data_IF_770922693731
#
_entry.id   IF_770922693731
#
_cell.length_a   1.000
_cell.length_b   1.000
_cell.length_c   1.000
_cell.angle_alpha   90.00
_cell.angle_beta   90.00
_cell.angle_gamma   90.00
#
_symmetry.space_group_name_H-M   'P 1'
#
loop_
_entity.id
_entity.type
_entity.pdbx_description
1 polymer ?
#
# COMPACT_ATOMS: atom_id res chain seq x y z
N UNK A 1 6.85 -3.11 32.49
CA UNK A 1 7.54 -4.11 31.84
C UNK A 1 7.10 -4.66 31.23
N UNK A 2 8.18 -4.69 29.78
CA UNK A 2 7.73 -5.11 28.69
C UNK A 2 8.17 -6.76 28.90
N UNK A 3 7.25 -7.53 28.76
CA UNK A 3 7.44 -8.86 29.62
C UNK A 3 8.36 -10.10 29.06
N UNK A 4 8.97 -9.54 27.36
CA UNK A 4 10.04 -10.13 26.78
C UNK A 4 11.07 -9.25 26.66
N UNK A 5 11.24 -8.15 26.78
CA UNK A 5 12.73 -7.41 26.83
C UNK A 5 13.06 -6.51 27.94
N UNK A 6 14.52 -6.92 27.73
CA UNK A 6 15.78 -5.67 28.79
C UNK A 6 15.06 -4.96 28.80
N UNK A 7 14.13 -3.78 27.81
CA UNK A 7 13.90 -2.61 27.74
C UNK A 7 13.54 -2.25 28.86
N UNK A 8 13.67 -1.30 29.82
CA UNK A 8 13.00 -0.45 30.70
C UNK A 8 12.66 0.88 30.66
N UNK A 9 11.56 1.40 30.18
CA UNK A 9 11.26 2.51 30.13
C UNK A 9 11.66 3.66 30.49
N UNK A 10 12.95 3.86 31.81
CA UNK A 10 13.42 5.03 32.38
C UNK A 10 14.53 4.94 31.09
N UNK A 11 15.10 4.23 30.29
CA UNK A 11 16.23 4.16 29.44
C UNK A 11 15.44 4.80 27.76
N UNK A 12 14.31 5.03 28.09
CA UNK A 12 13.54 5.62 26.95
C UNK A 12 13.49 6.72 26.89
N UNK A 13 12.45 7.48 27.86
CA UNK A 13 12.03 8.69 27.80
C UNK A 13 11.52 8.64 29.55
N UNK A 14 11.61 10.01 29.72
CA UNK A 14 10.80 10.32 30.91
C UNK A 14 9.65 10.07 31.46
N UNK A 15 8.72 9.82 32.11
CA UNK A 15 7.00 9.90 32.36
C UNK A 15 6.26 10.73 31.45
N UNK A 16 5.35 10.06 30.91
CA UNK A 16 4.22 11.03 30.04
C UNK A 16 3.77 12.19 31.26
N UNK A 17 3.67 12.98 30.37
CA UNK A 17 2.93 14.07 31.61
C UNK A 17 1.90 14.94 30.77
N UNK A 18 2.21 15.97 30.79
CA UNK A 18 0.82 17.28 30.24
C UNK A 18 1.63 18.29 29.57
N UNK A 19 1.00 18.31 28.13
CA UNK A 19 1.80 18.63 27.16
C UNK A 19 0.87 20.69 27.46
N UNK A 20 2.14 21.39 27.00
CA UNK A 20 1.89 22.99 27.13
C UNK A 20 0.36 23.11 26.39
N UNK A 21 0.12 22.30 25.53
CA UNK A 21 -1.50 22.53 24.91
C UNK A 21 -2.68 22.32 25.39
N UNK A 22 -2.64 20.96 26.64
CA UNK A 22 -3.35 20.25 27.76
C UNK A 22 -3.39 21.66 28.90
N UNK A 23 -2.43 22.12 29.41
CA UNK A 23 -2.21 23.14 30.12
C UNK A 23 -3.15 24.35 30.08
N UNK A 24 -2.71 24.71 28.54
CA UNK A 24 -3.09 25.91 28.41
C UNK A 24 -4.79 25.68 28.47
N UNK A 25 -5.64 24.95 28.18
CA UNK A 25 -7.11 24.60 28.24
C UNK A 25 -7.66 23.81 29.85
N UNK A 26 -7.04 23.68 30.96
CA UNK A 26 -7.07 23.13 32.04
C UNK A 26 -7.57 21.71 31.88
N UNK A 27 -6.41 21.19 31.23
CA UNK A 27 -6.59 19.83 30.93
C UNK A 27 -4.76 19.30 31.43
N UNK A 28 -5.24 18.03 31.71
CA UNK A 28 -3.75 17.11 32.94
C UNK A 28 -4.00 15.54 31.75
N UNK A 29 -2.47 15.45 31.88
CA UNK A 29 -2.25 14.02 31.58
C UNK A 29 -2.18 13.77 30.12
N UNK A 30 -2.36 14.47 29.24
CA UNK A 30 -3.03 14.02 28.00
C UNK A 30 -1.99 13.48 27.34
N UNK A 31 -0.37 13.39 27.94
CA UNK A 31 0.74 12.84 27.34
C UNK A 31 0.83 11.05 27.16
N UNK A 32 1.12 10.91 26.23
CA UNK A 32 1.66 9.00 25.97
C UNK A 32 2.73 8.76 25.07
N UNK A 33 3.39 7.84 25.33
CA UNK A 33 4.41 7.33 24.61
C UNK A 33 4.22 5.88 24.15
N UNK A 34 4.65 5.97 22.18
CA UNK A 34 4.18 4.79 21.76
C UNK A 34 5.90 4.39 21.45
N UNK A 35 6.48 3.16 21.80
CA UNK A 35 7.18 2.61 21.25
C UNK A 35 7.22 1.44 20.50
N UNK A 36 7.68 0.92 19.05
CA UNK A 36 7.31 -0.37 18.28
C UNK A 36 8.97 -1.15 18.04
N UNK A 37 8.47 -2.04 18.81
CA UNK A 37 9.92 -3.35 19.16
C UNK A 37 9.95 -4.38 18.03
N UNK A 38 10.84 -4.59 17.64
CA UNK A 38 10.87 -6.10 17.06
C UNK A 38 11.21 -7.52 18.07
N UNK A 39 9.91 -8.03 18.07
CA UNK A 39 9.52 -8.68 19.67
C UNK A 39 10.73 -10.11 19.47
N UNK A 40 10.27 -10.29 17.95
CA UNK A 40 10.81 -11.95 17.46
C UNK A 40 12.33 -11.71 17.20
N UNK A 41 12.75 -10.51 16.55
CA UNK A 41 13.85 -10.24 15.77
C UNK A 41 13.82 -10.63 14.02
N UNK A 42 12.58 -10.67 13.79
CA UNK A 42 12.86 -11.47 12.23
C UNK A 42 12.67 -9.90 11.59
N UNK A 43 12.58 -8.65 12.17
CA UNK A 43 12.96 -7.33 11.21
C UNK A 43 14.33 -7.06 11.37
N UNK A 44 14.79 -7.13 12.66
CA UNK A 44 16.40 -6.66 12.44
C UNK A 44 17.48 -7.41 12.43
N UNK A 45 17.46 -9.28 12.75
CA UNK A 45 17.52 -10.26 13.45
C UNK A 45 18.02 -10.04 15.13
N UNK A 46 17.52 -9.66 15.70
CA UNK A 46 17.77 -9.44 17.18
C UNK A 46 16.48 -8.89 17.59
N UNK A 47 15.65 -9.94 18.50
CA UNK A 47 14.48 -9.75 19.31
C UNK A 47 14.77 -8.83 20.29
N UNK A 48 13.85 -7.79 20.75
CA UNK A 48 13.77 -6.88 21.69
C UNK A 48 14.50 -5.35 20.70
N UNK A 49 14.61 -5.07 19.79
CA UNK A 49 15.42 -4.34 19.34
C UNK A 49 14.24 -3.39 19.30
N UNK A 50 14.01 -1.81 19.16
CA UNK A 50 13.76 -0.79 19.17
C UNK A 50 13.91 -0.67 17.37
N UNK A 51 12.26 -0.02 16.95
CA UNK A 51 12.51 0.11 15.55
C UNK A 51 11.83 1.68 15.53
N UNK A 52 10.78 2.00 16.51
CA UNK A 52 10.37 3.31 16.17
C UNK A 52 10.47 3.77 17.86
N UNK A 53 10.43 4.82 18.49
CA UNK A 53 9.95 5.85 19.30
C UNK A 53 9.34 6.79 19.15
N UNK A 54 7.71 7.06 19.89
CA UNK A 54 7.39 7.90 19.46
C UNK A 54 6.45 8.83 20.86
N UNK A 55 7.00 9.76 21.61
CA UNK A 55 7.51 10.30 22.63
C UNK A 55 7.01 11.89 22.73
N UNK A 56 5.88 11.28 23.50
CA UNK A 56 4.84 12.83 24.29
C UNK A 56 4.24 12.77 23.14
N UNK A 57 3.08 11.88 22.67
CA UNK A 57 2.14 12.49 21.75
C UNK A 57 0.78 12.67 22.45
N UNK A 58 -0.10 13.57 22.18
CA UNK A 58 -1.41 13.93 23.23
C UNK A 58 -2.19 12.57 22.65
N UNK A 59 -3.26 12.48 23.76
CA UNK A 59 -4.44 11.46 23.56
C UNK A 59 -5.36 12.62 23.42
N UNK A 60 -5.23 14.26 23.47
CA UNK A 60 -6.44 14.94 22.77
C UNK A 60 -6.22 14.84 21.03
N UNK A 61 -7.69 15.28 20.73
CA UNK A 61 -8.01 14.90 19.40
C UNK A 61 -7.37 16.47 19.08
N UNK A 62 -7.63 17.40 19.58
CA UNK A 62 -7.00 18.62 18.75
C UNK A 62 -5.81 18.85 19.61
N UNK A 63 -5.36 17.90 19.45
CA UNK A 63 -3.46 18.14 20.49
C UNK A 63 -2.92 18.65 19.55
N UNK A 64 -1.77 19.55 19.42
CA UNK A 64 -0.74 20.44 18.95
C UNK A 64 0.28 20.58 19.45
N UNK A 65 1.31 20.99 18.86
CA UNK A 65 2.86 20.80 19.14
C UNK A 65 2.68 22.39 19.20
N UNK A 66 4.02 22.71 19.62
CA UNK A 66 3.98 24.29 19.70
C UNK A 66 4.52 25.34 18.11
N UNK A 67 4.73 24.32 17.54
CA UNK A 67 4.50 24.87 16.19
C UNK A 67 3.43 24.60 15.10
N UNK A 68 2.22 23.86 15.72
CA UNK A 68 1.20 23.63 15.33
C UNK A 68 0.51 22.77 14.28
N UNK A 69 1.76 21.37 14.29
CA UNK A 69 1.43 20.72 13.86
C UNK A 69 1.00 19.22 15.30
N UNK A 70 0.11 18.64 14.19
CA UNK A 70 -0.75 17.60 15.45
C UNK A 70 0.37 16.86 15.80
N UNK A 71 -0.07 16.40 17.24
CA UNK A 71 0.25 15.62 18.36
C UNK A 71 -0.85 14.76 19.06
N UNK A 72 -1.76 14.82 18.31
CA UNK A 72 -2.74 13.64 18.70
C UNK A 72 -2.17 12.20 18.34
N UNK A 73 -2.32 11.45 19.14
CA UNK A 73 -1.29 10.05 18.78
C UNK A 73 -1.77 9.14 17.37
N UNK A 74 -3.10 9.33 17.18
CA UNK A 74 -3.22 8.39 16.06
C UNK A 74 -3.28 8.99 14.82
N UNK A 75 -3.31 10.29 14.36
CA UNK A 75 -2.97 11.36 13.49
C UNK A 75 -1.63 11.06 13.45
N UNK A 76 -0.60 11.16 13.98
CA UNK A 76 0.92 11.59 14.35
C UNK A 76 1.35 9.63 13.65
N UNK A 77 0.67 9.39 14.09
CA UNK A 77 1.50 7.20 14.30
C UNK A 77 1.17 7.69 12.83
N UNK A 78 -0.42 7.16 12.48
CA UNK A 78 -0.66 7.43 10.88
C UNK A 78 0.14 8.10 10.01
N UNK A 79 0.89 9.60 9.91
CA UNK A 79 1.90 10.03 9.09
C UNK A 79 3.20 9.96 9.53
N UNK A 80 3.70 9.14 10.53
CA UNK A 80 5.07 9.02 11.26
C UNK A 80 5.88 7.79 11.14
N UNK A 81 5.04 6.95 11.62
CA UNK A 81 5.28 5.54 12.18
C UNK A 81 5.48 4.77 10.22
N UNK A 82 6.06 3.90 10.48
CA UNK A 82 6.98 3.10 9.22
C UNK A 82 6.43 1.71 9.62
N UNK A 83 5.90 1.22 10.77
CA UNK A 83 5.15 0.22 11.38
C UNK A 83 4.08 0.04 11.89
N UNK A 84 4.00 1.02 12.29
CA UNK A 84 2.08 1.32 12.88
C UNK A 84 1.56 2.24 12.59
N UNK A 85 0.65 2.19 12.25
CA UNK A 85 -1.09 2.68 11.93
C UNK A 85 -2.24 3.05 13.06
N UNK A 86 -1.83 4.03 13.61
CA UNK A 86 -2.94 4.57 14.75
C UNK A 86 -3.91 5.35 14.65
N UNK A 87 -4.77 5.30 13.12
CA UNK A 87 -5.20 6.54 13.24
C UNK A 87 -6.23 5.88 12.45
N UNK A 88 -7.08 7.15 11.70
CA UNK A 88 -8.40 6.80 10.92
C UNK A 88 -7.58 6.23 9.74
N UNK A 89 -7.77 4.97 8.96
CA UNK A 89 -7.27 4.50 7.70
C UNK A 89 -8.31 5.61 6.69
N UNK A 90 -8.11 5.58 5.25
CA UNK A 90 -8.48 6.01 5.00
C UNK A 90 -10.21 5.29 4.25
N UNK A 91 -11.34 6.38 3.77
CA UNK A 91 -12.49 5.68 3.41
C UNK A 91 -12.51 4.82 2.67
N UNK A 92 -13.05 3.19 2.93
CA UNK A 92 -13.00 2.32 1.88
C UNK A 92 -11.98 0.97 1.95
N UNK A 93 -10.77 1.57 2.78
CA UNK A 93 -9.89 0.66 3.62
C UNK A 93 -9.98 -0.27 4.23
N UNK A 94 -10.77 0.09 5.47
CA UNK A 94 -10.45 -0.44 6.89
C UNK A 94 -12.55 -0.85 6.94
N UNK A 95 -12.22 -1.76 7.64
CA UNK A 95 -13.68 -2.24 8.57
C UNK A 95 -13.61 -1.32 9.87
N UNK A 96 -14.96 -1.30 10.18
CA UNK A 96 -15.02 -0.90 11.74
C UNK A 96 -14.16 -1.42 12.84
N UNK A 97 -13.21 -2.48 12.99
CA UNK A 97 -12.32 -2.58 13.37
C UNK A 97 -10.99 -1.76 13.37
N UNK A 98 -11.08 -0.52 12.67
CA UNK A 98 -10.00 0.36 12.69
C UNK A 98 -9.64 1.80 12.84
N UNK A 99 -11.18 2.19 12.97
CA UNK A 99 -11.80 3.53 12.78
C UNK A 99 -11.54 4.05 14.11
N UNK A 100 -11.70 5.47 14.24
CA UNK A 100 -12.17 6.11 15.70
C UNK A 100 -13.05 5.30 16.25
N UNK A 101 -12.61 5.03 17.77
CA UNK A 101 -13.70 4.22 18.50
C UNK A 101 -13.16 2.51 18.29
N UNK A 102 -12.44 1.94 17.64
CA UNK A 102 -11.44 0.98 17.60
C UNK A 102 -10.82 0.96 18.58
N UNK A 103 -11.26 0.55 19.55
CA UNK A 103 -10.26 -0.34 20.84
C UNK A 103 -10.18 -1.43 20.83
N UNK A 104 -9.32 -1.90 20.59
CA UNK A 104 -9.48 -3.55 21.02
C UNK A 104 -8.56 -3.57 21.87
N UNK A 105 -8.40 -2.96 22.69
CA UNK A 105 -8.08 -2.85 23.85
C UNK A 105 -9.32 -1.63 25.10
N UNK A 106 -10.03 -2.66 26.04
CA UNK A 106 -11.02 -1.78 26.88
C UNK A 106 -9.98 -1.40 27.96
N UNK A 107 -9.82 -0.30 28.17
CA UNK A 107 -9.37 0.96 29.29
C UNK A 107 -10.18 1.11 30.13
N UNK A 108 -10.16 0.05 31.33
CA UNK A 108 -11.28 -0.02 32.25
C UNK A 108 -11.52 1.60 32.48
N UNK A 109 -10.52 2.97 32.12
CA UNK A 109 -10.86 4.14 31.93
C UNK A 109 -10.66 5.09 30.82
N UNK A 110 -11.41 4.69 29.90
CA UNK A 110 -11.81 5.59 28.75
C UNK A 110 -11.39 6.97 28.81
N UNK A 111 -11.68 7.47 30.08
CA UNK A 111 -11.81 8.88 30.08
C UNK A 111 -11.10 9.89 29.87
N UNK A 112 -11.59 10.79 28.73
CA UNK A 112 -10.76 12.10 28.04
C UNK A 112 -9.87 11.65 26.89
N UNK A 113 -9.72 10.28 26.51
CA UNK A 113 -9.11 9.55 24.93
C UNK A 113 -9.94 10.06 24.33
N UNK A 114 -9.22 10.40 23.24
CA UNK A 114 -9.94 11.08 21.77
C UNK A 114 -11.32 12.14 22.04
N UNK A 115 -10.74 12.92 23.11
CA UNK A 115 -11.77 13.81 23.28
C UNK A 115 -10.87 15.21 22.60
N UNK A 116 -11.52 16.76 22.82
CA UNK A 116 -10.88 17.47 22.61
C UNK A 116 -10.32 18.31 24.09
N UNK A 117 -9.18 19.07 24.54
CA UNK A 117 -8.60 19.16 25.46
C UNK A 117 -9.26 20.16 26.22
N UNK A 118 -10.15 19.88 26.79
CA UNK A 118 -10.81 21.22 27.39
C UNK A 118 -11.19 20.90 29.19
N UNK A 119 -11.02 21.07 30.08
CA UNK A 119 -10.90 20.92 31.15
C UNK A 119 -10.95 19.43 31.77
N UNK A 120 -10.48 18.56 30.83
CA UNK A 120 -10.26 17.08 31.33
C UNK A 120 -9.16 16.62 31.57
N UNK A 121 -9.10 15.90 32.79
CA UNK A 121 -7.92 15.22 33.55
C UNK A 121 -8.22 13.26 32.44
N UNK A 122 -7.10 13.48 31.39
CA UNK A 122 -6.74 12.31 30.57
C UNK A 122 -6.16 10.93 31.92
N UNK A 123 -7.21 9.53 31.14
CA UNK A 123 -6.63 8.50 32.01
C UNK A 123 -5.31 7.97 31.42
N UNK A 124 -4.43 7.31 32.99
CA UNK A 124 -3.44 6.77 32.40
C UNK A 124 -3.56 5.30 31.56
N UNK A 125 -3.15 4.73 30.87
CA UNK A 125 -3.12 3.19 30.62
C UNK A 125 -1.81 2.49 31.55
N UNK A 126 -1.21 3.06 32.09
CA UNK A 126 0.02 2.78 32.54
C UNK A 126 1.28 2.33 31.68
N UNK A 127 2.05 1.09 31.85
CA UNK A 127 2.81 0.11 30.78
C UNK A 127 1.91 -1.04 30.16
N UNK A 128 1.34 -0.77 28.79
CA UNK A 128 0.55 -1.85 28.48
C UNK A 128 1.64 -2.17 27.13
N UNK A 129 1.89 -3.50 26.87
CA UNK A 129 2.03 -4.15 25.71
C UNK A 129 0.82 -4.52 24.96
N UNK A 130 0.78 -4.84 23.60
CA UNK A 130 0.16 -4.94 22.62
C UNK A 130 0.88 -6.19 21.59
N UNK A 131 0.60 -6.64 21.38
CA UNK A 131 1.39 -8.02 20.22
C UNK A 131 1.02 -7.80 18.97
N UNK A 132 1.01 -7.18 17.90
CA UNK A 132 0.78 -7.33 16.99
C UNK A 132 0.73 -8.98 16.39
N UNK A 133 -0.16 -9.46 15.77
CA UNK A 133 -0.40 -11.13 15.35
C UNK A 133 -1.41 -11.21 13.86
N UNK A 134 -1.09 -12.24 13.42
CA UNK A 134 -2.10 -12.50 12.39
C UNK A 134 -1.50 -11.87 11.03
N UNK A 135 -0.44 -10.65 11.41
CA UNK A 135 0.35 -10.45 9.65
C UNK A 135 0.66 -11.67 8.65
N UNK A 136 0.22 -11.40 7.45
CA UNK A 136 0.39 -12.23 6.75
C UNK A 136 1.54 -11.66 5.13
N UNK A 137 2.08 -12.73 4.87
CA UNK A 137 2.58 -12.33 4.04
C UNK A 137 2.11 -12.32 2.45
N UNK A 138 1.83 -11.63 2.05
CA UNK A 138 0.65 -12.15 0.84
C UNK A 138 1.47 -12.10 -0.24
N UNK A 139 2.68 -13.00 -0.69
CA UNK A 139 3.18 -12.72 -1.72
C UNK A 139 3.06 -13.88 -2.90
N UNK A 140 1.33 -14.20 -3.00
CA UNK A 140 1.02 -14.63 -3.79
C UNK A 140 1.15 -15.83 -3.91
N UNK A 141 1.97 -17.04 -3.55
CA UNK A 141 2.02 -18.22 -2.70
C UNK A 141 0.56 -18.70 -2.88
N UNK A 142 0.91 -20.31 -2.64
CA UNK A 142 -0.21 -21.42 -2.67
C UNK A 142 -0.84 -21.19 -1.55
N UNK A 143 -0.32 -20.35 -0.27
CA UNK A 143 -1.43 -20.55 0.95
C UNK A 143 -2.81 -19.68 0.74
N UNK A 144 -4.32 -20.26 0.99
CA UNK A 144 -5.12 -20.34 0.94
C UNK A 144 -5.63 -18.54 1.60
N UNK A 145 -4.46 -18.55 2.61
CA UNK A 145 -4.95 -16.86 2.88
C UNK A 145 -4.00 -15.88 2.34
N UNK A 146 -2.63 -16.37 1.43
CA UNK A 146 -2.62 -15.29 0.58
C UNK A 146 -3.14 -15.16 -0.74
N UNK A 147 -4.00 -16.37 -1.06
CA UNK A 147 -4.09 -15.81 -2.11
C UNK A 147 -5.88 -14.81 -2.44
N UNK A 148 -6.08 -15.24 -1.30
CA UNK A 148 -7.45 -14.44 -0.95
C UNK A 148 -7.84 -12.63 -0.23
N UNK A 149 -6.77 -12.71 0.19
CA UNK A 149 -6.72 -10.87 0.92
C UNK A 149 -6.16 -10.07 0.86
N UNK A 150 -5.39 -10.30 -0.64
CA UNK A 150 -5.00 -8.69 -1.35
C UNK A 150 -5.45 -8.83 -2.94
N UNK A 151 -6.86 -9.43 -3.04
CA UNK A 151 -7.28 -9.29 -3.90
C UNK A 151 -8.06 -7.78 -3.96
N UNK A 152 -7.50 -7.12 -4.35
CA UNK A 152 -7.99 -5.40 -4.46
C UNK A 152 -9.75 -5.88 -5.04
N UNK A 153 -11.04 -5.23 -4.72
CA UNK A 153 -11.97 -5.66 -5.79
C UNK A 153 -12.05 -4.48 -6.75
N UNK A 154 -12.53 -4.80 -7.67
CA UNK A 154 -12.41 -4.22 -9.20
C UNK A 154 -12.61 -2.83 -8.94
N UNK A 155 -13.42 -2.75 -7.73
CA UNK A 155 -14.44 -1.24 -7.37
C UNK A 155 -13.02 -0.57 -6.66
N UNK A 156 -12.10 -0.88 -5.90
CA UNK A 156 -11.73 -0.65 -5.15
C UNK A 156 -10.04 -0.22 -6.23
N UNK A 157 -9.93 -1.01 -7.34
CA UNK A 157 -8.67 -0.58 -8.24
C UNK A 157 -8.90 0.75 -9.37
N UNK A 158 -10.50 0.14 -9.90
CA UNK A 158 -11.05 1.38 -10.43
C UNK A 158 -11.20 2.97 -9.43
N UNK A 159 -11.29 3.01 -8.42
CA UNK A 159 -11.76 3.79 -7.70
C UNK A 159 -10.21 4.72 -7.54
N UNK A 160 -9.39 3.85 -7.08
CA UNK A 160 -7.73 4.17 -6.82
C UNK A 160 -7.29 4.72 -8.45
N UNK A 161 -7.52 4.32 -9.50
CA UNK A 161 -6.82 4.82 -11.32
C UNK A 161 -7.72 6.20 -11.28
N UNK A 162 -9.17 6.30 -10.42
CA UNK A 162 -10.29 7.48 -10.73
C UNK A 162 -9.63 8.78 -10.23
N UNK A 163 -8.38 8.84 -9.22
CA UNK A 163 -7.98 9.14 -8.62
C UNK A 163 -7.06 9.87 -9.74
N UNK A 164 -6.09 9.20 -10.32
CA UNK A 164 -5.45 10.19 -11.63
C UNK A 164 -6.25 10.96 -12.90
N UNK A 165 -7.47 10.93 -12.36
CA UNK A 165 -8.29 11.73 -13.66
C UNK A 165 -8.14 13.50 -13.70
N UNK A 166 -7.59 13.52 -12.61
CA UNK A 166 -7.41 15.31 -11.84
C UNK A 166 -5.56 15.88 -12.80
N UNK A 167 -5.82 15.86 -13.54
CA UNK A 167 -4.63 15.78 -13.98
C UNK A 167 -3.54 17.79 -13.03
N UNK A 168 -4.38 18.61 -12.56
CA UNK A 168 -3.75 19.38 -11.81
C UNK A 168 -3.59 18.77 -10.04
N UNK A 169 -4.01 17.90 -9.36
CA UNK A 169 -3.48 16.82 -8.41
C UNK A 169 -2.18 15.83 -8.74
N UNK A 170 -2.25 15.04 -9.72
CA UNK A 170 -1.19 14.10 -10.08
C UNK A 170 -0.98 14.32 -11.56
N UNK A 171 0.62 14.54 -11.66
CA UNK A 171 1.30 14.38 -12.79
C UNK A 171 1.72 12.82 -12.97
N UNK A 172 1.27 12.20 -13.87
CA UNK A 172 1.26 10.89 -14.64
C UNK A 172 1.18 11.12 -16.13
N UNK A 173 2.71 10.26 -16.80
CA UNK A 173 2.96 10.53 -18.01
C UNK A 173 2.14 9.16 -18.39
N UNK A 174 2.55 7.81 -17.66
CA UNK A 174 2.26 6.26 -18.11
C UNK A 174 0.89 6.09 -16.65
N UNK A 175 0.29 5.61 -16.93
CA UNK A 175 -0.37 4.77 -16.65
C UNK A 175 -0.56 3.18 -16.25
N UNK A 176 -0.06 2.12 -16.05
CA UNK A 176 0.20 0.61 -15.78
C UNK A 176 -0.88 -0.28 -15.28
N UNK A 177 -0.91 -0.97 -15.95
CA UNK A 177 -2.34 -1.78 -15.61
C UNK A 177 -1.96 -2.84 -14.48
N UNK A 178 -0.30 -3.00 -14.01
CA UNK A 178 -0.16 -3.86 -13.46
C UNK A 178 -0.20 -5.27 -13.29
N UNK A 179 0.03 -5.74 -12.47
CA UNK A 179 0.00 -7.58 -12.03
C UNK A 179 -1.18 -7.95 -12.95
N UNK A 180 -2.15 -7.78 -13.91
CA UNK A 180 -2.99 -8.67 -14.57
C UNK A 180 -3.66 -10.09 -14.13
N UNK A 181 -3.74 -10.23 -12.54
CA UNK A 181 -3.63 -11.27 -11.85
C UNK A 181 -4.77 -11.39 -11.74
N UNK A 182 -6.03 -11.10 -11.87
CA UNK A 182 -7.55 -11.12 -11.58
C UNK A 182 -8.30 -12.09 -12.90
N UNK A 183 -9.41 -12.43 -12.44
CA UNK A 183 -10.47 -12.81 -13.94
C UNK A 183 -10.57 -12.11 -14.84
N UNK A 184 -10.36 -12.84 -16.34
CA UNK A 184 -10.59 -11.87 -17.40
C UNK A 184 -11.32 -10.96 -17.41
N UNK A 185 -12.77 -10.94 -16.74
CA UNK A 185 -13.85 -10.31 -16.96
C UNK A 185 -13.07 -8.67 -16.17
N UNK A 186 -12.68 -9.05 -14.95
CA UNK A 186 -11.92 -8.35 -14.20
C UNK A 186 -11.16 -7.23 -15.04
N UNK A 187 -9.75 -7.88 -15.19
CA UNK A 187 -8.89 -7.45 -15.86
C UNK A 187 -9.56 -6.50 -17.20
N UNK A 188 -10.31 -6.92 -18.54
CA UNK A 188 -11.23 -5.89 -19.11
C UNK A 188 -11.21 -4.90 -18.84
N UNK A 189 -12.73 -5.12 -17.43
CA UNK A 189 -13.18 -4.16 -17.15
C UNK A 189 -12.31 -3.01 -16.44
N UNK A 190 -11.16 -3.22 -16.04
CA UNK A 190 -9.98 -3.03 -15.47
C UNK A 190 -8.86 -2.01 -16.46
N UNK A 191 -8.78 -2.58 -17.51
CA UNK A 191 -8.33 -2.00 -18.93
C UNK A 191 -9.02 -0.82 -19.66
N UNK A 192 -10.10 -1.23 -19.69
CA UNK A 192 -11.22 -0.08 -20.33
C UNK A 192 -11.11 1.19 -18.79
N UNK A 193 -10.94 1.06 -17.69
CA UNK A 193 -11.13 2.70 -16.80
C UNK A 193 -9.60 2.89 -17.07
N UNK A 194 -8.59 2.28 -17.09
CA UNK A 194 -7.43 2.69 -17.21
C UNK A 194 -7.38 3.43 -18.49
N UNK A 195 -7.76 2.76 -19.33
CA UNK A 195 -8.03 3.71 -21.11
C UNK A 195 -9.28 5.25 -20.82
N UNK A 196 -10.04 4.75 -19.96
CA UNK A 196 -10.80 5.91 -20.22
C UNK A 196 -10.18 7.40 -19.35
N UNK A 197 -9.62 6.68 -18.54
CA UNK A 197 -8.55 7.96 -17.43
C UNK A 197 -7.67 8.20 -18.46
N UNK A 198 -6.76 8.25 -19.08
CA UNK A 198 -5.98 8.06 -20.59
C UNK A 198 -6.50 9.14 -21.13
N UNK A 199 -8.08 8.93 -21.34
CA UNK A 199 -8.64 9.50 -22.41
C UNK A 199 -8.90 10.91 -21.87
N UNK A 200 -9.80 10.92 -20.99
CA UNK A 200 -10.51 11.93 -19.69
C UNK A 200 -8.68 12.96 -19.91
N UNK A 201 -7.73 12.47 -19.75
CA UNK A 201 -6.40 13.23 -19.30
C UNK A 201 -5.73 13.92 -20.42
N UNK A 202 -5.62 13.11 -21.48
CA UNK A 202 -5.04 13.55 -23.06
C UNK A 202 -3.70 13.54 -22.93
N UNK A 203 -3.06 13.31 -21.57
CA UNK A 203 -1.46 13.78 -21.00
C UNK A 203 -0.85 12.75 -20.99
N UNK A 204 -1.71 11.45 -20.55
CA UNK A 204 -0.89 9.83 -20.34
C UNK A 204 -0.81 8.83 -20.97
N UNK A 205 -0.61 8.00 -21.30
CA UNK A 205 -0.75 6.65 -22.12
C UNK A 205 -0.88 5.28 -21.04
N UNK A 206 -1.76 4.72 -21.50
CA UNK A 206 -2.38 3.56 -20.40
C UNK A 206 -1.88 2.35 -20.90
N UNK A 207 -0.95 1.81 -20.71
CA UNK A 207 -0.08 0.18 -20.83
C UNK A 207 -1.00 -0.73 -20.33
N UNK A 208 -1.43 -1.87 -21.02
CA UNK A 208 -2.61 -3.11 -20.74
C UNK A 208 -1.62 -3.96 -20.99
N UNK A 209 -2.14 -5.26 -20.46
CA UNK A 209 -1.24 -6.46 -20.75
C UNK A 209 -3.07 -7.48 -20.69
N UNK A 210 -2.91 -8.55 -21.51
CA UNK A 210 -3.85 -9.61 -21.03
C UNK A 210 -3.81 -10.21 -19.79
N UNK A 211 -4.58 -10.79 -19.23
CA UNK A 211 -4.59 -11.26 -17.79
C UNK A 211 -3.94 -12.51 -17.72
N UNK A 212 -3.64 -12.99 -17.13
CA UNK A 212 -2.75 -13.69 -16.61
C UNK A 212 -3.27 -15.63 -16.59
N UNK A 213 -3.97 -15.38 -16.51
CA UNK A 213 -5.45 -16.88 -17.01
C UNK A 213 -5.22 -17.19 -18.66
N UNK A 214 -4.75 -16.15 -19.52
CA UNK A 214 -4.42 -15.83 -20.83
C UNK A 214 -3.33 -16.96 -21.50
N UNK A 215 -2.25 -16.85 -20.51
CA UNK A 215 -0.88 -17.67 -20.57
C UNK A 215 -0.79 -18.89 -19.76
N UNK A 216 -0.94 -18.48 -18.63
CA UNK A 216 -0.65 -19.61 -17.48
C UNK A 216 -2.00 -20.51 -17.34
N UNK A 217 -1.69 -21.40 -16.15
CA UNK A 217 -2.41 -22.02 -15.45
C UNK A 217 -2.96 -21.51 -14.32
N UNK A 218 -4.21 -21.58 -14.01
CA UNK A 218 -4.56 -20.59 -12.22
C UNK A 218 -3.73 -20.68 -11.37
N UNK A 219 -3.42 -19.20 -11.31
CA UNK A 219 -2.92 -18.74 -10.53
C UNK A 219 -1.88 -18.73 -9.03
N UNK A 220 -1.21 -20.46 -9.31
CA UNK A 220 -0.16 -20.44 -7.74
C UNK A 220 1.14 -20.02 -8.29
N UNK A 221 2.09 -19.90 -7.86
CA UNK A 221 3.06 -19.79 -7.85
C UNK A 221 4.01 -20.61 -8.26
N UNK A 222 4.52 -20.80 -9.38
CA UNK A 222 4.95 -22.33 -10.29
C UNK A 222 4.47 -22.21 -11.22
N UNK A 223 3.42 -21.65 -11.71
CA UNK A 223 2.50 -21.72 -12.87
C UNK A 223 3.08 -21.82 -14.09
N UNK A 224 2.84 -22.99 -14.80
CA UNK A 224 3.77 -23.79 -15.95
C UNK A 224 2.40 -22.72 -16.97
N UNK A 225 2.99 -22.48 -18.27
CA UNK A 225 2.55 -22.60 -19.75
C UNK A 225 1.66 -23.66 -20.11
N UNK A 226 0.36 -23.28 -20.04
CA UNK A 226 -0.19 -24.82 -20.37
C UNK A 226 -0.77 -25.12 -21.74
N UNK A 227 -1.35 -23.58 -21.97
CA UNK A 227 -1.51 -23.12 -23.50
C UNK A 227 -0.42 -23.98 -24.89
N UNK A 228 -0.86 -24.46 -25.57
CA UNK A 228 -0.09 -24.16 -27.11
C UNK A 228 -0.23 -23.04 -27.46
N UNK A 229 0.56 -22.55 -28.53
CA UNK A 229 0.84 -21.11 -28.92
C UNK A 229 -0.45 -20.56 -29.37
N UNK A 230 -1.41 -21.43 -30.34
CA UNK A 230 -2.59 -21.03 -30.87
C UNK A 230 -3.49 -20.83 -29.91
N UNK A 231 -3.62 -21.61 -28.50
CA UNK A 231 -4.84 -21.39 -27.57
C UNK A 231 -4.49 -20.46 -26.76
N UNK A 232 -2.81 -19.73 -26.78
CA UNK A 232 -2.64 -18.19 -26.34
C UNK A 232 -2.81 -17.48 -27.03
N UNK A 233 -2.85 -17.58 -28.67
CA UNK A 233 -3.17 -16.81 -29.73
C UNK A 233 -4.92 -16.12 -29.81
N UNK A 234 -5.42 -17.55 -29.34
CA UNK A 234 -6.78 -16.98 -29.43
C UNK A 234 -7.81 -16.47 -27.91
N UNK A 235 -6.96 -17.36 -26.57
CA UNK A 235 -7.07 -16.15 -25.45
C UNK A 235 -6.58 -14.83 -25.71
N UNK A 236 -5.53 -14.61 -26.09
CA UNK A 236 -4.98 -13.03 -26.15
C UNK A 236 -5.78 -12.18 -27.24
N UNK A 237 -6.57 -12.86 -28.15
CA UNK A 237 -7.62 -11.67 -29.23
C UNK A 237 -9.13 -12.04 -28.57
N UNK A 238 -9.07 -12.74 -27.98
CA UNK A 238 -10.56 -13.25 -26.89
C UNK A 238 -10.40 -12.12 -25.52
N UNK A 239 -9.62 -11.77 -24.92
CA UNK A 239 -8.96 -10.95 -24.12
C UNK A 239 -9.25 -9.10 -24.37
N UNK A 240 -8.95 -9.40 -25.69
CA UNK A 240 -8.67 -7.86 -26.07
C UNK A 240 -10.04 -7.58 -27.16
N UNK A 241 -11.04 -8.52 -27.77
CA UNK A 241 -12.01 -8.28 -28.49
C UNK A 241 -13.00 -7.43 -27.45
N UNK A 242 -13.12 -7.12 -26.55
CA UNK A 242 -14.26 -6.23 -26.10
C UNK A 242 -14.05 -4.78 -25.19
N UNK A 243 -12.18 -5.02 -25.16
CA UNK A 243 -11.36 -3.79 -24.80
C UNK A 243 -11.66 -3.15 -25.34
N UNK A 244 -11.62 -1.61 -25.22
CA UNK A 244 -11.72 -0.15 -26.25
C UNK A 244 -10.30 0.14 -26.66
N UNK A 245 -10.25 0.35 -28.11
CA UNK A 245 -9.60 0.83 -29.00
C UNK A 245 -9.47 2.30 -28.40
N UNK A 246 -8.42 3.22 -28.39
CA UNK A 246 -8.02 4.04 -28.28
C UNK A 246 -6.37 4.77 -28.61
N UNK A 247 -6.20 5.83 -28.80
CA UNK A 247 -4.66 6.47 -29.66
C UNK A 247 -4.03 6.33 -28.00
N UNK A 248 -4.93 6.45 -26.84
CA UNK A 248 -4.21 6.71 -25.60
C UNK A 248 -3.83 5.33 -24.91
N UNK A 249 -3.64 4.61 -25.71
CA UNK A 249 -3.38 2.95 -25.31
C UNK A 249 -2.61 2.20 -25.93
N UNK A 250 -1.81 1.35 -25.13
CA UNK A 250 -0.86 0.38 -25.73
C UNK A 250 -0.63 -0.71 -25.02
N UNK A 251 -0.89 -1.96 -26.41
CA UNK A 251 -1.17 -3.04 -25.99
C UNK A 251 -0.22 -4.36 -25.79
N UNK A 252 -0.21 -5.08 -25.00
CA UNK A 252 0.94 -5.85 -24.89
C UNK A 252 0.48 -7.23 -25.24
N UNK A 253 1.03 -7.80 -25.75
CA UNK A 253 0.53 -9.33 -25.58
C UNK A 253 1.71 -10.69 -24.89
N UNK A 254 2.58 -10.17 -24.16
CA UNK A 254 3.37 -11.67 -23.51
C UNK A 254 3.51 -10.86 -21.93
N UNK A 255 4.65 -12.53 -21.56
CA UNK A 255 4.86 -12.49 -20.33
C UNK A 255 5.83 -12.28 -20.38
N UNK A 256 7.30 -12.34 -19.26
CA UNK A 256 8.39 -12.35 -19.37
C UNK A 256 8.84 -12.92 -18.15
N UNK A 257 9.14 -14.14 -17.81
CA UNK A 257 9.88 -15.49 -16.69
C UNK A 257 11.02 -14.45 -16.02
N UNK A 258 10.78 -14.41 -14.83
CA UNK A 258 12.05 -13.38 -14.50
C UNK A 258 12.40 -14.27 -12.95
N UNK A 259 13.32 -13.86 -12.56
CA UNK A 259 13.56 -14.42 -10.84
C UNK A 259 13.07 -13.15 -10.01
N UNK A 260 12.12 -13.31 -9.08
CA UNK A 260 12.26 -12.51 -8.04
C UNK A 260 12.96 -12.87 -6.59
N UNK A 261 14.23 -12.15 -6.75
CA UNK A 261 15.03 -12.57 -5.75
C UNK A 261 14.74 -11.86 -4.23
N UNK A 262 13.46 -11.71 -4.02
CA UNK A 262 12.65 -11.05 -2.69
C UNK A 262 11.91 -12.38 -2.03
N UNK A 263 11.16 -13.15 -2.81
CA UNK A 263 10.92 -14.35 -2.99
C UNK A 263 11.58 -15.64 -3.45
N UNK A 264 12.69 -15.63 -3.68
CA UNK A 264 13.49 -16.61 -4.17
C UNK A 264 13.01 -17.58 -4.82
N UNK A 265 11.83 -16.89 -5.79
CA UNK A 265 11.38 -17.85 -7.31
C UNK A 265 11.08 -17.22 -8.45
N UNK A 266 10.77 -17.91 -9.70
CA UNK A 266 10.72 -17.43 -10.74
C UNK A 266 9.00 -16.70 -10.77
N UNK A 267 9.02 -15.93 -11.57
CA UNK A 267 7.71 -15.45 -11.57
C UNK A 267 7.05 -15.20 -13.13
N UNK A 268 6.24 -15.48 -13.59
CA UNK A 268 6.04 -14.92 -14.61
C UNK A 268 5.29 -13.07 -14.51
N UNK A 269 5.66 -12.69 -15.37
CA UNK A 269 5.30 -10.85 -14.96
C UNK A 269 4.95 -10.31 -16.49
N UNK A 270 3.60 -9.48 -16.30
CA UNK A 270 3.20 -8.94 -17.40
C UNK A 270 4.01 -7.85 -18.17
N UNK A 271 4.26 -7.98 -19.59
CA UNK A 271 5.06 -7.21 -19.86
C UNK A 271 4.76 -5.15 -20.15
N UNK A 272 2.89 -5.28 -19.41
CA UNK A 272 3.03 -3.26 -19.28
C UNK A 272 3.93 -2.48 -19.10
N UNK A 273 4.79 -2.94 -17.61
CA UNK A 273 5.66 -2.16 -17.07
C UNK A 273 7.23 -2.55 -18.14
N UNK A 274 7.51 -3.11 -18.69
CA UNK A 274 8.51 -3.19 -19.59
C UNK A 274 8.21 -2.14 -20.91
N UNK A 275 7.20 -2.37 -21.07
CA UNK A 275 7.25 -1.19 -22.33
C UNK A 275 6.70 0.09 -21.71
N UNK A 276 6.28 -0.07 -21.03
CA UNK A 276 6.25 1.73 -20.87
C UNK A 276 8.00 2.33 -19.96
N UNK A 277 8.29 1.09 -19.84
CA UNK A 277 10.38 1.21 -19.40
C UNK A 277 10.69 1.92 -20.60
N UNK A 278 10.60 0.93 -21.54
CA UNK A 278 10.85 1.30 -22.89
C UNK A 278 10.93 2.49 -23.79
N UNK A 279 9.10 2.79 -23.80
CA UNK A 279 9.15 3.90 -24.32
C UNK A 279 9.49 5.01 -23.33
N UNK A 280 10.12 5.21 -21.72
CA UNK A 280 10.31 6.31 -21.11
C UNK A 280 11.86 6.29 -21.56
N UNK A 281 12.75 5.11 -21.47
CA UNK A 281 14.60 5.26 -21.97
C UNK A 281 14.04 5.79 -23.35
N UNK A 282 13.31 5.43 -24.11
CA UNK A 282 13.07 6.14 -25.91
C UNK A 282 13.25 7.62 -25.46
N UNK A 283 12.35 8.12 -24.43
CA UNK A 283 11.90 9.52 -24.43
C UNK A 283 13.05 10.24 -23.76
N UNK A 284 14.13 9.63 -23.16
CA UNK A 284 14.99 9.82 -22.52
C UNK A 284 16.21 10.01 -23.01
N UNK A 285 16.78 9.43 -24.06
CA UNK A 285 17.65 8.92 -25.28
C UNK A 285 17.42 9.95 -26.33
N UNK A 286 15.73 9.76 -27.51
CA UNK A 286 15.78 10.30 -28.36
C UNK A 286 14.55 11.49 -28.26
N UNK A 287 13.53 10.96 -28.82
CA UNK A 287 12.36 11.88 -28.76
C UNK A 287 10.83 11.19 -28.73
N UNK A 288 10.17 11.55 -27.70
CA UNK A 288 8.65 10.89 -27.41
C UNK A 288 8.01 10.15 -28.62
N UNK A 289 8.02 10.66 -29.79
CA UNK A 289 7.66 10.43 -31.46
C UNK A 289 8.12 9.24 -31.56
N UNK A 290 9.57 8.84 -31.32
CA UNK A 290 10.40 8.07 -31.73
C UNK A 290 9.81 6.61 -31.51
N UNK A 291 9.19 5.14 -32.50
CA UNK A 291 9.13 4.32 -32.20
C UNK A 291 10.24 3.57 -31.28
N UNK A 292 9.82 2.88 -29.81
CA UNK A 292 10.55 2.07 -29.03
C UNK A 292 10.93 0.90 -29.73
N UNK A 293 10.34 0.40 -30.49
CA UNK A 293 10.61 -1.02 -31.40
C UNK A 293 12.06 -1.09 -32.35
N UNK A 294 12.24 -2.01 -32.46
CA UNK A 294 13.85 -2.77 -33.16
C UNK A 294 14.67 -3.03 -32.22
N UNK A 295 16.13 -2.87 -33.01
CA UNK A 295 17.09 -4.03 -32.42
C UNK A 295 17.89 -2.71 -31.63
N UNK A 296 18.09 -1.95 -32.27
CA UNK A 296 18.75 -0.79 -31.59
C UNK A 296 18.26 0.15 -30.31
N UNK A 297 16.76 0.36 -30.26
CA UNK A 297 16.04 0.54 -29.45
C UNK A 297 15.19 -0.03 -28.49
N UNK A 298 14.72 -1.05 -28.81
CA UNK A 298 13.73 -1.50 -28.30
C UNK A 298 13.97 -3.08 -27.96
N UNK A 299 15.22 -3.69 -27.48
CA UNK A 299 16.15 -4.51 -27.59
C UNK A 299 15.64 -4.46 -25.57
N UNK A 300 15.26 -5.47 -25.67
CA UNK A 300 14.97 -6.23 -24.15
C UNK A 300 16.13 -6.91 -23.36
N UNK A 301 16.67 -6.03 -22.56
CA UNK A 301 17.99 -6.64 -22.19
C UNK A 301 18.12 -7.72 -20.73
N UNK A 302 18.25 -8.66 -21.05
CA UNK A 302 18.55 -9.89 -19.49
C UNK A 302 19.41 -8.64 -18.51
#
# INVERSE_FOLDING_TARGET
>A
QLTNSTINWNNIAERPGTSSFAEARDSRFDEVHVVVIDDTGEVTGNAGTILEKHLALSKAKDGLYSLGSPSYWRKYLYNNSANVFGGSAPAGIVTTSFGEGATNFTLSSDVGWDQNAQGINFAGIGVTTLTLTGGKNYDGGSDEEAAGAFQVTLAGLAGGYQLFEDDNLNSADFILMGSANHTKETCQSLANKIISVAEIRKDAVAFVSPNRGSFLSDGSAGSVVVFDANQITDNVISFFAPVSSSSFAVFDSTYKYMYDRFADTFRYVPMNGDIAGLCARNDINNFPWFSPAGTARGAILN
#
